data_IF_810515741850
#
_entry.id   IF_810515741850
#
_cell.length_a   1.000
_cell.length_b   1.000
_cell.length_c   1.000
_cell.angle_alpha   90.00
_cell.angle_beta   90.00
_cell.angle_gamma   90.00
#
_symmetry.space_group_name_H-M   'P 1'
#
loop_
_entity.id
_entity.type
_entity.pdbx_description
1 polymer ?
#
# COMPACT_ATOMS: atom_id res chain seq x y z
N UNK A 1 -27.58 6.57 -27.05
CA UNK A 1 -28.07 6.92 -25.01
C UNK A 1 -27.52 5.03 -24.82
N UNK A 2 -26.03 4.87 -24.74
CA UNK A 2 -25.71 3.54 -24.10
C UNK A 2 -24.77 3.60 -23.51
N UNK A 3 -24.44 4.94 -22.00
CA UNK A 3 -23.45 4.64 -21.38
C UNK A 3 -22.63 3.51 -20.91
N UNK A 4 -23.55 1.98 -21.07
CA UNK A 4 -22.87 1.36 -20.48
C UNK A 4 -21.70 0.73 -21.69
N UNK A 5 -22.29 0.82 -22.72
CA UNK A 5 -21.82 0.11 -24.24
C UNK A 5 -21.38 1.27 -24.56
N UNK A 6 -20.66 2.41 -24.29
CA UNK A 6 -19.53 3.38 -24.53
C UNK A 6 -18.38 3.18 -23.30
N UNK A 7 -19.02 2.85 -22.60
CA UNK A 7 -17.84 2.33 -20.91
C UNK A 7 -17.27 1.37 -21.10
N UNK A 8 -17.77 0.34 -21.53
CA UNK A 8 -17.30 -1.25 -22.15
C UNK A 8 -16.10 -0.68 -23.32
N UNK A 9 -16.66 -0.17 -24.31
CA UNK A 9 -15.74 0.19 -25.38
C UNK A 9 -14.39 0.92 -25.42
N UNK A 10 -14.69 2.30 -23.87
CA UNK A 10 -13.74 2.65 -23.66
C UNK A 10 -12.96 1.76 -22.11
N UNK A 11 -12.89 0.89 -21.56
CA UNK A 11 -12.27 -0.24 -21.05
C UNK A 11 -11.67 -1.03 -21.94
N UNK A 12 -12.21 -1.14 -23.10
CA UNK A 12 -11.57 -2.24 -24.07
C UNK A 12 -10.97 -1.58 -24.94
N UNK A 13 -10.97 -0.22 -25.06
CA UNK A 13 -9.85 1.02 -25.62
C UNK A 13 -8.38 0.66 -25.63
N UNK A 14 -7.40 0.47 -26.07
CA UNK A 14 -5.59 0.55 -25.33
C UNK A 14 -6.18 -0.26 -23.73
N UNK A 15 -4.81 -0.12 -22.88
CA UNK A 15 -4.08 -0.53 -22.21
C UNK A 15 -4.88 0.12 -21.12
N UNK A 16 -5.87 0.48 -20.50
CA UNK A 16 -6.86 0.98 -19.40
C UNK A 16 -6.81 0.14 -18.19
N UNK A 17 -7.37 -1.53 -18.92
CA UNK A 17 -7.20 -2.27 -18.21
C UNK A 17 -6.64 -2.68 -16.82
N UNK A 18 -4.94 -2.87 -17.64
CA UNK A 18 -3.70 -3.04 -17.24
C UNK A 18 -3.45 -1.89 -16.04
N UNK A 19 -3.40 -0.67 -16.87
CA UNK A 19 -3.18 0.70 -15.73
C UNK A 19 -4.15 0.87 -14.36
N UNK A 20 -5.44 0.12 -14.68
CA UNK A 20 -6.57 0.38 -13.32
C UNK A 20 -5.61 -0.62 -12.74
N UNK A 21 -5.50 -2.13 -13.08
CA UNK A 21 -4.72 -3.10 -12.61
C UNK A 21 -3.42 -2.67 -11.52
N UNK A 22 -2.64 -1.83 -12.41
CA UNK A 22 -1.50 -1.50 -12.10
C UNK A 22 -1.44 -0.73 -10.57
N UNK A 23 -2.47 0.22 -10.61
CA UNK A 23 -2.63 1.11 -9.52
C UNK A 23 -3.36 0.31 -8.21
N UNK A 24 -4.10 -0.14 -8.73
CA UNK A 24 -4.84 -1.27 -7.54
C UNK A 24 -3.68 -2.08 -6.75
N UNK A 25 -3.13 -2.60 -7.66
CA UNK A 25 -1.80 -3.60 -6.94
C UNK A 25 -0.72 -2.93 -6.35
N UNK A 26 0.11 -1.44 -6.93
CA UNK A 26 0.29 -0.74 -6.07
C UNK A 26 -0.32 -0.02 -4.80
N UNK A 27 -1.16 0.08 -4.81
CA UNK A 27 -1.79 0.69 -3.75
C UNK A 27 -2.10 -0.55 -2.41
N UNK A 28 -2.48 -1.77 -2.95
CA UNK A 28 -2.78 -2.60 -1.71
C UNK A 28 -1.58 -2.91 -1.39
N UNK A 29 -0.24 -3.05 -2.10
CA UNK A 29 1.24 -3.35 -2.19
C UNK A 29 1.79 -3.21 -0.88
N UNK A 30 1.48 -1.61 -0.73
CA UNK A 30 2.18 -0.66 -0.10
C UNK A 30 1.99 -1.33 1.44
N UNK A 31 0.64 -1.89 1.43
CA UNK A 31 0.11 -2.38 2.73
C UNK A 31 1.04 -3.75 3.23
N UNK A 32 0.85 -4.30 2.24
CA UNK A 32 1.54 -5.99 2.39
C UNK A 32 3.22 -5.13 2.82
N UNK A 33 4.00 -4.37 1.80
CA UNK A 33 5.40 -4.22 2.39
C UNK A 33 5.12 -3.48 4.13
N UNK A 34 4.35 -2.30 3.81
CA UNK A 34 4.41 -1.66 5.81
C UNK A 34 4.47 -2.90 6.72
N UNK A 35 3.20 -4.19 6.48
CA UNK A 35 3.20 -4.83 7.46
C UNK A 35 4.73 -5.73 7.47
N UNK A 36 4.50 -5.95 6.45
CA UNK A 36 6.20 -7.04 6.48
C UNK A 36 7.33 -6.14 7.22
N UNK A 37 7.82 -5.01 6.87
CA UNK A 37 8.57 -3.86 7.49
C UNK A 37 8.15 -3.57 8.92
N UNK A 38 6.98 -3.33 9.41
CA UNK A 38 6.73 -3.62 10.75
C UNK A 38 6.76 -4.95 11.87
N UNK A 39 6.69 -6.26 11.01
CA UNK A 39 6.53 -7.20 11.92
C UNK A 39 7.81 -8.22 11.58
N UNK A 40 8.42 -8.18 10.69
CA UNK A 40 9.64 -9.17 10.09
C UNK A 40 11.16 -8.10 10.48
N UNK A 41 10.78 -7.05 9.79
CA UNK A 41 11.99 -6.57 10.06
C UNK A 41 12.48 -5.15 11.36
N UNK A 42 11.04 -4.80 11.93
CA UNK A 42 11.37 -4.00 13.12
C UNK A 42 11.91 -4.16 14.01
N UNK A 43 11.39 -5.44 14.15
CA UNK A 43 11.60 -6.30 15.74
C UNK A 43 13.37 -6.24 15.68
N UNK A 44 14.04 -7.14 14.92
CA UNK A 44 15.32 -6.99 14.75
C UNK A 44 16.02 -6.13 14.73
N UNK A 45 15.80 -5.00 14.18
CA UNK A 45 16.18 -3.61 13.75
C UNK A 45 15.87 -2.79 15.57
N UNK A 46 14.57 -2.85 16.22
CA UNK A 46 14.55 -2.37 17.32
C UNK A 46 15.04 -2.74 18.67
N UNK A 47 16.27 -4.05 18.63
CA UNK A 47 17.53 -4.87 19.14
C UNK A 47 18.51 -3.80 18.96
N UNK A 48 18.60 -3.98 17.32
CA UNK A 48 20.07 -3.46 17.56
C UNK A 48 20.46 -1.79 17.41
N UNK A 49 19.19 -0.98 17.21
CA UNK A 49 19.17 0.39 18.13
C UNK A 49 18.82 0.37 19.73
N UNK A 50 18.54 -0.49 20.51
CA UNK A 50 18.56 -0.16 22.14
C UNK A 50 17.58 0.43 22.42
N UNK A 51 16.17 -0.53 21.69
CA UNK A 51 14.68 -0.50 22.25
C UNK A 51 14.20 0.75 22.12
N UNK A 52 14.53 1.08 20.89
CA UNK A 52 13.85 2.48 20.81
C UNK A 52 12.43 2.17 19.78
N UNK A 53 11.29 1.40 20.40
CA UNK A 53 9.98 1.27 19.87
C UNK A 53 9.58 2.10 19.28
N UNK A 54 9.36 2.20 17.94
CA UNK A 54 9.15 3.23 17.28
C UNK A 54 7.37 2.86 17.13
N UNK A 55 7.11 1.97 17.86
CA UNK A 55 5.57 1.86 18.15
C UNK A 55 5.06 2.40 19.93
N UNK A 56 6.05 2.99 20.60
CA UNK A 56 5.62 3.26 21.91
C UNK A 56 6.32 5.05 21.93
N UNK A 57 6.75 5.43 20.65
CA UNK A 57 7.34 6.81 20.83
C UNK A 57 5.86 7.80 20.62
N UNK A 58 4.72 7.05 20.98
CA UNK A 58 3.81 8.12 21.33
C UNK A 58 4.20 9.57 22.85
N UNK A 59 5.07 10.47 22.23
CA UNK A 59 5.42 11.21 22.86
C UNK A 59 4.61 12.35 23.18
N UNK A 60 3.49 11.43 24.66
CA UNK A 60 2.53 12.48 25.17
C UNK A 60 3.27 13.10 25.70
N UNK A 61 3.56 14.64 25.57
CA UNK A 61 4.11 15.86 26.14
C UNK A 61 3.23 15.90 27.01
N UNK A 62 3.27 15.77 28.34
CA UNK A 62 3.02 16.98 29.31
C UNK A 62 3.57 18.21 30.18
#
# INVERSE_FOLDING_TARGET
MSFIKDFKSFLLKGDIINLATAVIIGGAFGKVVSSLVKDVLMPPIGYLTGGVNFTDLTFVMK
#
